data_IF_250083139667
#
_entry.id   IF_250083139667
#
_cell.length_a   1.000
_cell.length_b   1.000
_cell.length_c   1.000
_cell.angle_alpha   90.00
_cell.angle_beta   90.00
_cell.angle_gamma   90.00
#
_symmetry.space_group_name_H-M   'P 1'
#
loop_
_entity.id
_entity.type
_entity.pdbx_description
1 polymer ?
#
# COMPACT_ATOMS: atom_id res chain seq x y z
N UNK A 1 6.78 -17.30 23.72
CA UNK A 1 6.91 -16.23 22.96
C UNK A 1 7.06 -16.37 21.53
N UNK A 2 6.66 -17.00 21.18
CA UNK A 2 6.66 -17.58 19.62
C UNK A 2 7.10 -16.05 18.98
N UNK A 3 7.72 -16.06 18.54
CA UNK A 3 8.53 -15.33 17.14
C UNK A 3 8.32 -15.73 15.91
N UNK A 4 6.94 -15.18 14.92
CA UNK A 4 6.26 -16.04 13.85
C UNK A 4 7.62 -15.39 12.61
N UNK A 5 8.65 -16.22 12.51
CA UNK A 5 9.71 -16.05 11.75
C UNK A 5 9.22 -16.39 10.51
N UNK A 6 9.04 -15.56 9.91
CA UNK A 6 8.21 -16.34 8.00
C UNK A 6 9.49 -16.46 7.29
N UNK A 7 9.34 -17.81 6.75
CA UNK A 7 10.54 -18.18 5.88
C UNK A 7 10.86 -17.37 5.06
N UNK A 8 12.25 -16.82 5.18
CA UNK A 8 13.11 -16.44 3.91
C UNK A 8 13.82 -18.01 3.29
N UNK A 9 13.62 -18.20 1.93
CA UNK A 9 13.64 -19.05 1.07
C UNK A 9 13.94 -18.45 -0.51
N UNK A 10 14.74 -18.23 -0.88
CA UNK A 10 15.48 -17.62 -1.86
C UNK A 10 14.94 -18.27 -3.53
N UNK A 11 14.93 -17.48 -4.41
CA UNK A 11 14.49 -17.44 -6.04
C UNK A 11 13.01 -17.51 -6.39
N UNK A 12 12.90 -16.17 -6.78
CA UNK A 12 11.58 -15.83 -7.48
C UNK A 12 10.45 -15.60 -7.18
N UNK A 13 9.96 -15.88 -5.45
CA UNK A 13 9.13 -16.38 -5.21
C UNK A 13 8.37 -14.68 -5.36
N UNK A 14 6.90 -14.88 -5.35
CA UNK A 14 6.27 -13.57 -5.47
C UNK A 14 5.58 -13.77 -3.98
N UNK A 15 6.31 -12.49 -3.53
CA UNK A 15 6.36 -12.22 -1.99
C UNK A 15 5.19 -11.53 -1.71
N UNK A 16 4.25 -12.19 -1.25
CA UNK A 16 2.50 -12.13 -0.53
C UNK A 16 3.45 -11.08 1.14
N UNK A 17 2.72 -9.84 1.33
CA UNK A 17 3.26 -9.97 2.52
C UNK A 17 2.28 -8.85 2.81
N UNK A 18 1.22 -8.88 3.74
CA UNK A 18 0.47 -7.99 4.68
C UNK A 18 0.71 -8.11 5.89
N UNK A 19 0.82 -6.87 6.00
CA UNK A 19 0.85 -5.86 7.19
C UNK A 19 -0.16 -4.49 7.75
N UNK A 20 0.08 -4.41 8.89
CA UNK A 20 -1.24 -3.78 9.20
C UNK A 20 -0.62 -2.50 9.24
N UNK A 21 -1.00 -0.90 9.16
CA UNK A 21 0.04 0.24 9.30
C UNK A 21 -1.39 0.96 9.71
N UNK A 22 -0.53 2.01 10.95
CA UNK A 22 -1.20 2.88 11.48
C UNK A 22 -1.43 4.09 10.96
N UNK A 23 -2.13 4.77 10.11
CA UNK A 23 -2.11 6.01 9.45
C UNK A 23 -3.23 7.03 9.66
N UNK A 24 -3.50 6.82 11.25
CA UNK A 24 -4.37 7.77 11.91
C UNK A 24 -3.43 8.96 12.17
N UNK A 25 -2.07 8.39 12.70
CA UNK A 25 -1.22 10.28 12.63
C UNK A 25 -0.60 10.90 11.39
N UNK A 26 -1.21 10.18 10.51
CA UNK A 26 0.02 10.54 9.20
C UNK A 26 -1.27 11.80 8.36
N UNK A 27 -2.45 12.11 8.57
CA UNK A 27 -3.37 12.95 7.75
C UNK A 27 -4.22 13.21 9.27
N UNK A 28 -4.17 14.78 9.17
CA UNK A 28 -5.50 16.06 10.01
C UNK A 28 -7.04 15.13 9.50
N UNK A 29 -7.12 14.69 8.74
CA UNK A 29 -8.79 14.05 8.37
C UNK A 29 -8.75 12.49 8.72
N UNK A 30 -8.27 12.14 9.36
CA UNK A 30 -8.22 10.43 9.46
C UNK A 30 -8.51 10.37 11.61
N UNK A 31 -8.98 9.45 11.96
CA UNK A 31 -9.15 9.44 13.27
C UNK A 31 -7.67 9.12 13.87
N UNK A 32 -7.39 8.88 15.08
CA UNK A 32 -5.83 8.87 15.51
C UNK A 32 -5.26 7.80 15.38
N UNK A 33 -6.64 6.26 15.06
CA UNK A 33 -6.46 5.10 15.61
C UNK A 33 -6.72 4.40 14.16
N UNK A 34 -6.81 5.46 12.79
CA UNK A 34 -7.22 4.53 11.47
C UNK A 34 -5.86 3.76 11.26
N UNK A 35 -6.34 2.67 11.19
CA UNK A 35 -5.30 1.22 10.31
C UNK A 35 -5.55 1.15 8.95
N UNK A 36 -4.76 0.98 8.24
CA UNK A 36 -5.27 0.07 6.92
C UNK A 36 -3.91 -1.18 6.86
N UNK A 37 -4.87 -1.79 6.21
CA UNK A 37 -4.10 -3.24 5.90
C UNK A 37 -3.62 -2.80 4.05
N UNK A 38 -2.24 -3.63 4.40
CA UNK A 38 -1.45 -3.35 3.37
C UNK A 38 -0.90 -4.60 2.91
N UNK A 39 -1.63 -5.01 1.31
CA UNK A 39 -0.93 -6.15 0.89
C UNK A 39 0.12 -6.12 -0.33
N UNK A 40 1.18 -6.68 -0.10
CA UNK A 40 2.77 -5.80 -1.05
C UNK A 40 2.63 -7.38 -1.69
N UNK A 41 2.58 -7.25 -3.22
CA UNK A 41 2.59 -8.65 -3.84
C UNK A 41 3.59 -8.28 -5.05
N UNK A 42 4.78 -9.40 -4.74
CA UNK A 42 5.74 -9.13 -6.01
C UNK A 42 6.86 -8.99 -5.60
N UNK A 43 7.92 -8.51 -6.24
CA UNK A 43 9.46 -8.33 -5.57
C UNK A 43 9.74 -6.88 -6.05
N UNK A 44 11.19 -6.36 -5.58
CA UNK A 44 11.36 -5.34 -6.15
C UNK A 44 11.49 -4.47 -7.03
N UNK A 45 11.79 -5.78 -8.30
CA UNK A 45 11.95 -5.05 -9.86
C UNK A 45 10.03 -4.64 -10.03
N UNK A 46 9.05 -5.42 -10.18
CA UNK A 46 8.08 -5.43 -10.57
C UNK A 46 6.93 -5.82 -9.49
N UNK A 47 6.46 -5.02 -8.37
CA UNK A 47 4.96 -5.33 -7.44
C UNK A 47 4.21 -4.22 -7.52
N UNK A 48 3.23 -5.04 -6.50
CA UNK A 48 1.75 -4.48 -6.93
C UNK A 48 1.39 -4.48 -5.10
N UNK A 49 0.91 -3.34 -4.40
CA UNK A 49 0.50 -3.26 -3.12
C UNK A 49 -0.90 -2.64 -3.16
N UNK A 50 -1.94 -3.65 -2.53
CA UNK A 50 -3.08 -3.54 -2.20
C UNK A 50 -3.08 -2.53 -0.84
N UNK A 51 -4.11 -2.10 -0.68
CA UNK A 51 -4.04 -0.65 0.65
C UNK A 51 -5.54 -1.35 1.06
N UNK A 52 -5.77 -1.36 1.57
CA UNK A 52 -7.49 -1.57 2.68
C UNK A 52 -8.04 -0.35 3.10
N UNK A 53 -8.88 0.26 3.06
CA UNK A 53 -8.93 1.72 4.14
C UNK A 53 -10.57 1.79 4.43
N UNK A 54 -11.04 1.64 5.42
CA UNK A 54 -12.72 2.13 5.41
C UNK A 54 -13.41 2.14 4.21
N UNK A 55 -13.53 0.03 3.70
CA UNK A 55 -14.17 -0.53 2.93
C UNK A 55 -13.66 0.10 1.13
N UNK A 56 -12.57 0.84 1.20
CA UNK A 56 -12.02 1.04 0.21
C UNK A 56 -10.95 0.65 -0.17
N UNK A 57 -10.53 0.13 -1.48
CA UNK A 57 -9.41 -0.75 -1.59
C UNK A 57 -8.84 0.15 -2.90
N UNK A 58 -7.44 0.26 -2.66
CA UNK A 58 -6.28 0.83 -3.43
C UNK A 58 -5.25 0.44 -4.37
N UNK A 59 -5.10 0.31 -5.53
CA UNK A 59 -4.24 -0.83 -5.97
C UNK A 59 -3.26 0.38 -6.72
N UNK A 60 -1.98 0.26 -5.96
CA UNK A 60 -0.36 0.94 -6.22
C UNK A 60 0.30 -0.26 -7.10
N UNK A 61 0.78 0.13 -8.38
CA UNK A 61 1.99 -0.84 -9.79
C UNK A 61 3.04 -0.15 -9.41
N UNK A 62 3.69 -0.61 -8.73
CA UNK A 62 5.24 0.01 -8.91
C UNK A 62 6.66 -1.18 -9.47
N UNK A 63 7.23 -0.18 -9.89
CA UNK A 63 8.79 -0.88 -9.99
C UNK A 63 9.57 0.21 -9.15
N UNK A 64 10.77 -0.65 -8.50
CA UNK A 64 11.98 -0.32 -8.23
C UNK A 64 11.63 0.53 -6.84
N UNK A 65 12.13 2.22 -6.96
CA UNK A 65 11.15 3.45 -5.89
C UNK A 65 10.42 4.13 -6.12
N UNK A 66 9.62 3.76 -7.80
CA UNK A 66 8.50 4.07 -8.30
C UNK A 66 7.77 3.55 -7.86
N UNK A 67 6.02 4.14 -7.84
CA UNK A 67 4.81 3.56 -7.95
C UNK A 67 3.48 4.44 -8.75
N UNK A 68 2.76 3.80 -9.00
CA UNK A 68 0.99 4.19 -9.82
C UNK A 68 0.42 3.65 -8.84
N UNK A 69 -0.73 4.76 -8.36
CA UNK A 69 -1.88 4.31 -8.40
C UNK A 69 -2.93 3.76 -9.51
N UNK A 70 -3.43 2.88 -9.52
CA UNK A 70 -3.64 2.31 -10.78
C UNK A 70 -5.20 1.92 -11.05
N UNK A 71 -5.12 2.01 -9.36
CA UNK A 71 -6.96 1.66 -9.34
C UNK A 71 -7.58 2.11 -7.83
N UNK A 72 -8.59 2.36 -7.52
CA UNK A 72 -9.66 2.38 -6.33
C UNK A 72 -10.84 1.90 -6.68
N UNK A 73 -11.31 0.82 -6.05
CA UNK A 73 -12.11 -0.05 -5.46
C UNK A 73 -12.92 0.14 -4.19
N UNK A 74 -14.42 0.17 -4.20
CA UNK A 74 -15.04 0.52 -3.11
C UNK A 74 -16.51 0.83 -3.45
N UNK A 75 -17.49 0.85 -2.34
CA UNK A 75 -19.23 1.62 -2.70
C UNK A 75 -19.27 2.55 -3.58
N UNK A 76 -19.85 2.32 -4.49
CA UNK A 76 -20.91 2.85 -5.89
C UNK A 76 -20.34 4.05 -6.46
N UNK A 77 -18.93 4.64 -5.60
CA UNK A 77 -18.37 5.94 -6.43
C UNK A 77 -16.46 5.69 -6.35
N UNK A 78 -16.14 4.29 -6.77
CA UNK A 78 -14.86 4.68 -6.19
C UNK A 78 -14.41 5.30 -7.60
N UNK A 79 -13.98 6.88 -7.85
CA UNK A 79 -13.11 7.28 -8.59
C UNK A 79 -11.66 7.26 -8.16
N UNK A 80 -10.60 7.37 -9.42
CA UNK A 80 -9.20 7.44 -9.01
C UNK A 80 -9.13 9.15 -8.42
N UNK A 81 -8.64 9.23 -7.42
CA UNK A 81 -8.71 10.47 -7.13
C UNK A 81 -7.54 11.51 -8.00
N UNK A 82 -8.02 12.59 -7.87
CA UNK A 82 -6.74 13.73 -8.96
C UNK A 82 -5.50 13.73 -8.28
N UNK A 83 -5.51 13.42 -7.17
CA UNK A 83 -3.55 12.93 -6.55
C UNK A 83 -3.98 12.34 -5.31
N UNK A 84 -2.38 11.60 -5.09
CA UNK A 84 -1.96 10.28 -4.26
C UNK A 84 -2.75 10.84 -2.78
N UNK A 85 -3.24 10.40 -2.00
CA UNK A 85 -3.53 10.55 -0.62
C UNK A 85 -2.28 10.59 0.78
N UNK A 86 -2.46 12.09 1.38
CA UNK A 86 -0.82 12.41 1.78
C UNK A 86 -0.45 10.91 3.05
N UNK A 87 -1.73 10.27 3.43
CA UNK A 87 -1.30 8.75 4.15
C UNK A 87 -0.62 7.68 3.36
N UNK A 88 -0.75 7.49 2.19
CA UNK A 88 0.13 6.56 1.28
C UNK A 88 1.12 7.20 0.90
N UNK A 89 1.68 8.14 0.92
CA UNK A 89 2.68 8.70 1.07
C UNK A 89 3.46 8.06 2.06
N UNK A 90 3.19 8.07 3.22
CA UNK A 90 3.69 7.41 4.29
C UNK A 90 3.85 5.79 4.41
N UNK A 91 2.63 5.00 4.19
CA UNK A 91 2.57 3.88 4.07
C UNK A 91 3.48 3.45 2.82
N UNK A 92 3.98 4.25 1.61
CA UNK A 92 4.93 3.60 0.23
C UNK A 92 6.07 3.97 1.24
N UNK A 93 6.63 5.25 1.56
CA UNK A 93 7.36 5.15 1.98
C UNK A 93 8.51 4.51 3.33
N UNK A 94 7.45 3.58 4.09
CA UNK A 94 7.98 2.10 4.86
C UNK A 94 8.41 1.01 3.81
N UNK A 95 7.63 1.40 3.09
CA UNK A 95 7.94 0.04 1.63
C UNK A 95 9.24 0.42 0.65
N UNK A 96 9.97 1.76 1.06
CA UNK A 96 11.25 1.99 0.24
C UNK A 96 10.33 2.53 -1.38
N UNK A 97 9.06 3.36 -0.96
CA UNK A 97 9.23 3.78 -2.53
C UNK A 97 8.56 5.25 -2.21
N UNK A 98 9.73 5.65 -3.19
CA UNK A 98 9.68 7.45 -2.81
C UNK A 98 9.03 8.16 -4.02
N UNK A 99 8.59 7.64 -5.35
CA UNK A 99 7.94 8.47 -6.23
C UNK A 99 6.54 7.55 -6.64
N UNK A 100 5.17 8.51 -5.80
CA UNK A 100 3.84 7.99 -6.41
C UNK A 100 2.88 9.24 -7.04
N UNK A 101 2.58 8.58 -8.22
CA UNK A 101 1.90 9.50 -9.30
C UNK A 101 0.41 8.82 -9.31
N UNK A 102 -0.64 9.32 -9.73
CA UNK A 102 -2.28 8.79 -9.84
C UNK A 102 -1.82 8.61 -11.73
N UNK A 103 -1.66 6.97 -11.92
CA UNK A 103 -2.27 6.57 -13.82
C UNK A 103 -3.41 7.44 -14.40
N UNK A 104 -2.89 8.62 -14.91
CA UNK A 104 -3.98 9.38 -15.73
C UNK A 104 -4.35 8.32 -16.79
#
# INVERSE_FOLDING_TARGET
MAITQTDRSDDARRIELTDEIEIGQAVDDLPDDATCDVTFRGTSGSFTIELAFVGKRWIVEGSGSTAELTGVFGAENAAKPERVPGWMHKVLASMDVIEVSVQR
#
